data_IF_979157650495
#
_entry.id   IF_979157650495
#
_cell.length_a   1.000
_cell.length_b   1.000
_cell.length_c   1.000
_cell.angle_alpha   90.00
_cell.angle_beta   90.00
_cell.angle_gamma   90.00
#
_symmetry.space_group_name_H-M   'P 1'
#
loop_
_entity.id
_entity.type
_entity.pdbx_description
1 polymer ?
#
# COMPACT_ATOMS: atom_id res chain seq x y z
N UNK A 1 3.69 -42.71 12.87
CA UNK A 1 3.68 -40.93 13.65
C UNK A 1 4.02 -40.21 14.30
N UNK A 2 4.71 -39.08 13.48
CA UNK A 2 6.11 -38.59 14.17
C UNK A 2 5.26 -36.89 14.14
N UNK A 3 5.02 -36.93 15.42
CA UNK A 3 4.18 -35.55 15.52
C UNK A 3 5.02 -34.60 16.49
N UNK A 4 6.49 -34.68 16.29
CA UNK A 4 7.69 -33.68 16.63
C UNK A 4 7.86 -32.21 15.97
N UNK A 5 7.34 -32.08 14.66
CA UNK A 5 7.95 -30.86 14.18
C UNK A 5 6.55 -29.41 14.50
N UNK A 6 5.47 -29.66 15.01
CA UNK A 6 4.19 -29.21 15.44
C UNK A 6 5.13 -27.89 16.87
N UNK A 7 5.62 -29.09 17.91
CA UNK A 7 5.74 -28.23 19.50
C UNK A 7 7.10 -27.79 19.28
N UNK A 8 7.91 -27.99 18.10
CA UNK A 8 9.21 -27.27 18.04
C UNK A 8 9.06 -25.99 17.37
N UNK A 9 7.94 -25.72 16.67
CA UNK A 9 7.52 -24.76 15.95
C UNK A 9 6.52 -23.23 17.35
N UNK A 10 6.14 -24.32 18.09
CA UNK A 10 5.03 -23.86 18.97
C UNK A 10 6.40 -23.20 19.98
N UNK A 11 7.65 -23.70 20.56
CA UNK A 11 8.41 -23.45 21.25
C UNK A 11 9.07 -21.92 21.10
N UNK A 12 9.53 -22.35 19.60
CA UNK A 12 10.11 -21.02 18.96
C UNK A 12 9.72 -19.32 19.08
N UNK A 13 8.04 -19.30 19.12
CA UNK A 13 7.22 -18.30 19.41
C UNK A 13 7.15 -18.08 20.94
N UNK A 14 7.49 -18.62 21.77
CA UNK A 14 7.41 -18.74 23.48
C UNK A 14 8.67 -17.97 23.79
N UNK A 15 9.61 -17.63 23.35
CA UNK A 15 11.25 -17.12 23.64
C UNK A 15 11.18 -15.63 23.13
N UNK A 16 10.27 -15.46 22.58
CA UNK A 16 10.92 -13.93 22.17
C UNK A 16 10.22 -12.74 23.12
N UNK A 17 11.45 -12.76 24.28
CA UNK A 17 10.99 -11.50 25.04
C UNK A 17 10.75 -10.33 24.15
N UNK A 18 9.86 -9.94 24.81
CA UNK A 18 9.23 -8.75 24.33
C UNK A 18 9.74 -7.87 25.41
N UNK A 19 10.88 -7.26 24.89
CA UNK A 19 11.50 -5.96 25.66
C UNK A 19 10.58 -4.64 25.40
N UNK A 20 9.59 -4.11 26.49
CA UNK A 20 9.16 -2.93 26.36
C UNK A 20 9.58 -1.84 26.70
N UNK A 21 10.58 -1.19 25.56
CA UNK A 21 11.45 -0.21 25.81
C UNK A 21 10.54 0.96 26.40
N UNK A 22 10.91 1.24 27.88
CA UNK A 22 10.65 2.28 28.31
C UNK A 22 11.59 3.34 28.07
N UNK A 23 11.92 3.72 26.72
CA UNK A 23 12.26 5.00 26.75
C UNK A 23 11.80 6.42 26.53
N UNK A 24 11.35 7.03 27.23
CA UNK A 24 11.09 8.26 27.33
C UNK A 24 11.88 9.40 25.81
N UNK A 25 12.30 9.15 25.00
CA UNK A 25 12.48 9.67 23.85
C UNK A 25 11.48 9.71 22.82
N UNK A 26 10.96 10.74 22.48
CA UNK A 26 9.80 10.53 21.54
C UNK A 26 10.43 10.10 20.40
N UNK A 27 10.32 8.32 20.31
CA UNK A 27 10.67 7.94 19.27
C UNK A 27 9.35 7.46 18.10
N UNK A 28 9.40 8.96 17.83
CA UNK A 28 8.25 9.11 16.37
C UNK A 28 8.10 7.80 16.15
N UNK A 29 7.06 7.22 16.53
CA UNK A 29 6.50 5.74 14.86
C UNK A 29 6.68 6.31 14.04
N UNK A 30 7.53 4.72 13.17
CA UNK A 30 7.26 4.95 11.81
C UNK A 30 6.64 5.80 10.78
N UNK A 31 6.37 7.35 11.01
CA UNK A 31 5.48 8.14 9.96
C UNK A 31 5.66 8.03 8.93
N UNK A 32 4.78 7.62 7.82
CA UNK A 32 4.91 7.64 6.64
C UNK A 32 4.26 9.22 5.82
N UNK A 33 4.84 9.79 5.77
CA UNK A 33 4.56 11.41 5.40
C UNK A 33 4.16 11.74 4.03
N UNK A 34 3.09 10.43 3.48
CA UNK A 34 2.23 10.24 2.69
C UNK A 34 1.50 9.33 2.85
N UNK A 35 0.47 9.47 4.39
CA UNK A 35 -0.46 8.51 4.70
C UNK A 35 -1.53 7.60 4.20
N UNK A 36 -1.79 8.30 3.17
CA UNK A 36 -2.85 7.96 1.77
C UNK A 36 -2.40 6.77 1.01
N UNK A 37 -1.08 6.58 0.75
CA UNK A 37 -0.66 5.43 0.55
C UNK A 37 -0.82 4.09 1.26
N UNK A 38 -0.97 4.12 2.01
CA UNK A 38 -1.43 2.98 2.94
C UNK A 38 -3.16 2.65 3.05
N UNK A 39 -3.88 3.46 2.31
CA UNK A 39 -5.16 3.01 2.47
C UNK A 39 -4.78 2.06 1.08
N UNK A 40 -5.88 1.26 1.46
CA UNK A 40 -6.59 -0.12 0.38
C UNK A 40 -7.85 0.18 -0.15
N UNK A 41 -7.34 0.41 -1.56
CA UNK A 41 -8.74 0.58 -2.40
C UNK A 41 -8.95 -0.48 -3.27
N UNK A 42 -9.30 -1.72 -2.74
CA UNK A 42 -9.43 -2.91 -3.24
C UNK A 42 -10.52 -3.16 -1.93
N UNK A 43 -12.08 -3.34 -2.26
CA UNK A 43 -13.11 -4.16 -1.47
C UNK A 43 -12.84 -5.07 -1.15
N UNK A 44 -12.35 -6.15 -2.14
CA UNK A 44 -11.83 -7.74 -1.14
C UNK A 44 -11.02 -7.52 -0.27
N UNK A 45 -9.54 -6.83 -0.32
CA UNK A 45 -9.02 -6.94 0.71
C UNK A 45 -9.49 -6.02 1.92
N UNK A 46 -10.27 -5.04 1.71
CA UNK A 46 -10.79 -4.37 2.74
C UNK A 46 -12.25 -4.80 3.67
N UNK A 47 -12.58 -6.08 3.07
CA UNK A 47 -13.46 -6.97 3.67
C UNK A 47 -12.61 -7.45 4.11
N UNK A 48 -11.44 -8.41 4.00
CA UNK A 48 -10.88 -9.31 4.71
C UNK A 48 -9.78 -8.21 5.84
N UNK A 49 -10.04 -7.16 5.87
CA UNK A 49 -9.16 -6.56 6.97
C UNK A 49 -8.14 -6.53 6.49
N UNK A 50 -7.97 -5.71 5.03
CA UNK A 50 -7.18 -4.84 4.21
C UNK A 50 -6.06 -6.26 4.25
N UNK A 51 -6.11 -7.45 4.35
CA UNK A 51 -5.24 -8.55 4.08
C UNK A 51 -5.08 -8.65 2.45
N UNK A 52 -3.83 -8.40 1.79
CA UNK A 52 -3.34 -8.56 0.49
C UNK A 52 -2.58 -9.20 0.50
N UNK A 53 -1.26 -9.32 0.85
CA UNK A 53 -0.04 -9.80 0.68
C UNK A 53 0.32 -11.41 0.10
N UNK A 54 -0.12 -12.04 1.15
CA UNK A 54 -0.25 -13.18 0.35
C UNK A 54 -1.54 -14.34 0.00
N UNK A 55 -2.86 -13.26 -0.59
CA UNK A 55 -4.04 -13.67 -1.58
C UNK A 55 -3.49 -13.92 -2.55
N UNK A 56 -4.41 -15.11 -3.01
CA UNK A 56 -4.75 -15.24 -4.40
C UNK A 56 -4.40 -13.89 -5.09
N UNK A 57 -3.68 -14.10 -6.39
CA UNK A 57 -3.36 -12.75 -7.60
C UNK A 57 -4.55 -12.46 -8.01
N UNK A 58 -4.54 -11.37 -8.21
CA UNK A 58 -5.87 -10.68 -8.50
C UNK A 58 -5.99 -9.41 -9.16
N UNK A 59 -6.54 -8.26 -9.83
CA UNK A 59 -6.59 -7.45 -10.80
C UNK A 59 -6.14 -6.13 -9.56
N UNK A 60 -5.90 -6.48 -8.54
CA UNK A 60 -5.56 -5.34 -7.39
C UNK A 60 -4.19 -5.47 -6.86
N UNK A 61 -3.55 -6.86 -7.17
CA UNK A 61 -1.88 -7.25 -6.70
C UNK A 61 -1.20 -6.43 -6.14
N UNK A 62 -1.36 -5.26 -7.74
CA UNK A 62 -0.40 -4.79 -7.35
C UNK A 62 0.43 -3.54 -6.29
N UNK A 63 -0.95 -3.49 -5.56
CA UNK A 63 -1.28 -2.25 -4.40
C UNK A 63 -0.97 -3.04 -2.87
N UNK A 64 -0.34 -4.05 -3.04
CA UNK A 64 -0.26 -5.12 -1.85
C UNK A 64 1.06 -6.26 -1.95
N UNK A 65 1.25 -6.66 -3.03
CA UNK A 65 2.72 -7.27 -3.76
C UNK A 65 2.93 -7.51 -4.70
N UNK A 66 3.09 -6.86 -5.89
CA UNK A 66 3.38 -6.77 -7.44
C UNK A 66 3.95 -8.40 -7.62
N UNK A 67 4.84 -8.90 -6.61
CA UNK A 67 5.30 -10.54 -7.49
C UNK A 67 4.17 -11.97 -7.04
N UNK A 68 3.11 -10.83 -6.61
CA UNK A 68 2.03 -12.13 -7.06
C UNK A 68 1.42 -11.99 -8.41
N UNK A 69 1.45 -11.08 -9.40
CA UNK A 69 1.04 -11.09 -10.71
C UNK A 69 1.69 -12.06 -11.73
N UNK A 70 2.78 -12.79 -11.51
CA UNK A 70 3.16 -13.70 -12.02
C UNK A 70 2.32 -15.11 -12.02
N UNK A 71 1.77 -15.38 -10.59
CA UNK A 71 1.06 -16.16 -10.49
C UNK A 71 -0.48 -15.89 -11.26
N UNK A 72 -0.91 -14.88 -12.00
CA UNK A 72 -2.28 -14.35 -12.14
C UNK A 72 -2.38 -15.68 -13.30
N UNK A 73 -3.64 -16.13 -13.07
CA UNK A 73 -4.64 -17.25 -14.04
C UNK A 73 -5.00 -16.94 -15.37
N UNK A 74 -5.24 -15.24 -15.65
CA UNK A 74 -5.09 -14.71 -16.82
C UNK A 74 -4.29 -13.77 -17.10
N UNK A 75 -3.55 -13.50 -18.43
CA UNK A 75 -2.98 -12.87 -19.44
C UNK A 75 -3.04 -11.38 -18.63
N UNK A 76 -4.07 -11.03 -18.80
CA UNK A 76 -4.62 -9.76 -18.78
C UNK A 76 -5.55 -9.58 -17.65
N UNK A 77 -5.14 -8.51 -16.57
CA UNK A 77 -6.05 -8.11 -15.61
C UNK A 77 -6.46 -6.66 -15.34
N UNK A 78 -7.73 -6.20 -15.25
CA UNK A 78 -7.55 -4.96 -15.02
C UNK A 78 -8.88 -4.78 -14.00
N UNK A 79 -8.62 -3.47 -13.33
CA UNK A 79 -9.53 -3.27 -11.72
C UNK A 79 -9.92 -1.65 -12.04
N UNK A 80 -10.80 -0.79 -11.54
CA UNK A 80 -10.97 0.39 -11.14
C UNK A 80 -11.78 0.32 -9.97
N UNK A 81 -12.00 1.06 -9.27
CA UNK A 81 -12.70 1.50 -7.96
C UNK A 81 -12.81 2.57 -7.83
N UNK A 82 -14.01 2.85 -6.95
CA UNK A 82 -14.26 4.40 -6.51
C UNK A 82 -15.03 4.24 -5.18
N UNK A 83 -14.42 4.19 -4.32
CA UNK A 83 -15.12 4.37 -3.00
C UNK A 83 -15.23 6.11 -2.84
N UNK A 84 -16.03 6.40 -2.03
CA UNK A 84 -16.74 7.61 -1.57
C UNK A 84 -16.39 7.60 0.02
N UNK A 85 -15.73 8.48 0.62
CA UNK A 85 -14.92 8.65 1.72
C UNK A 85 -16.35 9.49 2.84
N UNK A 86 -16.77 9.46 3.45
CA UNK A 86 -16.98 10.21 4.52
C UNK A 86 -18.68 10.52 3.93
N UNK A 87 -19.34 9.91 3.28
CA UNK A 87 -20.48 9.73 2.32
C UNK A 87 -21.61 10.82 3.26
N UNK A 88 -21.75 10.40 4.16
CA UNK A 88 -22.71 10.96 4.84
C UNK A 88 -22.19 12.30 5.81
N UNK A 89 -21.49 12.48 5.56
CA UNK A 89 -20.72 13.78 6.05
C UNK A 89 -20.45 15.11 4.70
N UNK A 90 -19.76 14.52 3.51
CA UNK A 90 -19.40 15.36 2.09
C UNK A 90 -19.76 14.11 1.35
N UNK A 91 -19.45 14.92 -0.39
CA UNK A 91 -20.07 13.86 -1.38
C UNK A 91 -18.80 14.15 -2.23
N UNK A 92 -17.92 14.80 -1.75
CA UNK A 92 -16.43 15.34 -2.58
C UNK A 92 -15.05 14.95 -1.88
N UNK A 93 -15.42 13.71 -1.18
CA UNK A 93 -14.36 13.45 -0.26
C UNK A 93 -14.17 11.84 -1.28
N UNK A 94 -13.21 11.34 -1.83
CA UNK A 94 -13.61 9.63 -2.37
C UNK A 94 -11.44 9.15 -3.11
N UNK A 95 -11.64 8.18 -2.81
CA UNK A 95 -10.38 7.20 -3.57
C UNK A 95 -11.22 6.53 -5.04
N UNK A 96 -10.41 7.11 -5.76
CA UNK A 96 -10.19 6.74 -6.99
C UNK A 96 -8.91 6.01 -7.38
N UNK A 97 -9.21 4.61 -8.02
CA UNK A 97 -8.21 3.67 -8.24
C UNK A 97 -8.17 2.95 -9.34
N UNK A 98 -7.18 2.78 -10.30
CA UNK A 98 -7.38 1.54 -11.23
C UNK A 98 -6.09 1.17 -11.10
N UNK A 99 -6.06 -0.49 -11.80
CA UNK A 99 -4.31 -1.32 -11.94
C UNK A 99 -5.09 -2.13 -13.25
N UNK A 100 -3.63 -2.08 -14.04
CA UNK A 100 -3.67 -3.15 -15.54
C UNK A 100 -2.27 -3.87 -14.79
N UNK A 101 -2.70 -5.25 -15.10
CA UNK A 101 -1.91 -6.29 -15.19
C UNK A 101 -1.38 -6.86 -16.08
N UNK A 102 -0.37 -7.39 -16.98
CA UNK A 102 -0.02 -8.11 -18.03
C UNK A 102 0.82 -9.14 -17.72
N UNK A 103 0.37 -10.82 -17.75
CA UNK A 103 1.49 -11.42 -17.36
C UNK A 103 1.80 -12.36 -18.76
N UNK A 104 2.91 -11.32 -19.22
CA UNK A 104 3.19 -11.40 -20.93
C UNK A 104 3.86 -13.07 -21.19
N UNK A 105 4.42 -13.15 -20.50
CA UNK A 105 4.94 -14.91 -20.42
C UNK A 105 5.07 -15.85 -19.02
N UNK A 106 5.18 -16.75 -19.16
CA UNK A 106 4.90 -17.41 -18.03
C UNK A 106 6.08 -17.28 -16.67
N UNK A 107 6.67 -17.00 -16.77
CA UNK A 107 7.91 -16.64 -15.97
C UNK A 107 7.53 -14.26 -15.39
N UNK A 108 7.10 -13.90 -16.57
CA UNK A 108 7.34 -12.37 -16.13
C UNK A 108 6.01 -11.84 -16.34
N UNK A 109 6.10 -11.14 -15.94
CA UNK A 109 4.49 -10.08 -15.56
C UNK A 109 5.35 -8.65 -15.56
N UNK A 110 4.19 -7.27 -16.13
CA UNK A 110 4.43 -6.33 -15.52
C UNK A 110 3.01 -5.85 -15.33
N UNK A 111 2.97 -4.71 -14.69
CA UNK A 111 1.57 -3.89 -14.80
C UNK A 111 1.83 -2.49 -14.13
N UNK A 112 1.10 -1.78 -14.37
CA UNK A 112 0.76 -0.34 -14.39
C UNK A 112 -0.67 0.11 -13.06
N UNK A 113 -0.64 0.74 -11.78
CA UNK A 113 -1.41 0.84 -10.89
C UNK A 113 -1.56 2.43 -10.58
N UNK A 114 -2.81 3.45 -10.44
CA UNK A 114 -2.58 4.77 -10.09
C UNK A 114 -3.61 4.83 -8.69
N UNK A 115 -3.76 5.52 -7.93
CA UNK A 115 -4.76 5.93 -6.89
C UNK A 115 -4.64 7.30 -6.96
N UNK A 116 -5.86 7.92 -6.47
CA UNK A 116 -6.39 9.18 -6.30
C UNK A 116 -6.85 9.47 -5.31
N UNK A 117 -6.59 10.51 -4.31
CA UNK A 117 -7.23 10.75 -3.06
C UNK A 117 -7.51 11.72 -3.54
N UNK A 118 -9.01 12.11 -3.06
CA UNK A 118 -9.67 13.65 -3.04
C UNK A 118 -9.91 13.76 -1.95
N UNK A 119 -9.43 15.08 -1.05
CA UNK A 119 -9.59 15.38 0.45
C UNK A 119 -11.39 16.39 0.28
N UNK A 120 -11.86 16.61 -0.84
CA UNK A 120 -12.71 17.43 -0.62
C UNK A 120 -12.18 19.13 -0.67
N UNK A 121 -13.40 19.88 -0.99
CA UNK A 121 -12.78 21.32 -0.84
C UNK A 121 -13.04 22.00 1.14
N UNK A 122 -12.35 22.45 0.95
CA UNK A 122 -12.01 23.45 2.18
C UNK A 122 -12.01 24.83 2.57
N UNK A 123 -13.09 25.18 2.69
CA UNK A 123 -13.36 26.50 3.20
C UNK A 123 -11.80 27.06 4.12
N UNK A 124 -11.68 28.17 4.17
CA UNK A 124 -10.61 28.90 4.46
C UNK A 124 -11.46 30.12 5.68
N UNK A 125 -10.91 30.18 6.84
CA UNK A 125 -11.72 31.36 7.49
C UNK A 125 -10.48 32.07 8.18
N UNK A 126 -10.45 33.36 8.34
CA UNK A 126 -9.78 33.92 9.05
C UNK A 126 -10.08 33.82 10.92
N UNK A 127 -9.33 34.82 11.54
CA UNK A 127 -9.58 34.25 13.11
C UNK A 127 -11.19 35.10 13.69
N UNK A 128 -11.51 36.04 12.15
CA UNK A 128 -12.93 37.06 12.64
C UNK A 128 -13.89 35.86 12.14
N UNK A 129 -13.52 35.21 11.51
CA UNK A 129 -14.46 34.09 11.16
C UNK A 129 -15.14 34.35 9.39
N UNK A 130 -14.72 35.27 8.56
CA UNK A 130 -14.76 36.08 7.60
C UNK A 130 -13.94 34.59 6.28
N UNK A 131 -14.41 34.54 5.68
CA UNK A 131 -13.81 33.69 4.48
C UNK A 131 -12.79 34.17 3.59
N UNK A 132 -12.00 33.57 3.62
CA UNK A 132 -10.36 33.66 2.95
C UNK A 132 -10.20 32.76 2.04
N UNK A 133 -10.65 32.21 1.06
CA UNK A 133 -10.42 31.79 0.32
C UNK A 133 -10.77 29.97 0.17
N UNK A 134 -10.81 29.05 -0.50
CA UNK A 134 -10.60 27.71 -0.68
C UNK A 134 -9.71 26.98 -1.37
N UNK A 135 -9.65 25.78 -0.88
CA UNK A 135 -8.24 25.34 -1.28
C UNK A 135 -9.12 23.49 -1.57
N UNK A 136 -8.33 22.96 -2.63
CA UNK A 136 -8.26 21.28 -2.80
C UNK A 136 -7.83 20.38 -2.82
N UNK A 137 -7.13 20.09 -1.42
CA UNK A 137 -6.78 19.22 -1.43
C UNK A 137 -6.50 17.86 -2.07
N UNK A 138 -5.66 17.45 -2.48
CA UNK A 138 -5.54 15.61 -3.01
C UNK A 138 -4.24 15.51 -3.71
N UNK A 139 -4.33 14.00 -3.61
CA UNK A 139 -3.05 12.96 -3.58
C UNK A 139 -3.07 12.07 -4.62
N UNK A 140 -1.96 12.23 -5.27
CA UNK A 140 -1.93 11.20 -6.76
C UNK A 140 -0.55 10.17 -6.22
N UNK A 141 -0.64 8.64 -7.00
CA UNK A 141 0.31 8.05 -7.11
C UNK A 141 -0.05 7.27 -8.35
N UNK A 142 0.84 7.57 -8.85
CA UNK A 142 1.62 6.53 -10.44
C UNK A 142 2.11 5.21 -9.86
N UNK A 143 2.42 4.07 -10.12
CA UNK A 143 2.86 2.82 -9.75
C UNK A 143 3.58 2.36 -11.20
N UNK A 144 4.66 1.45 -11.05
CA UNK A 144 4.94 0.94 -12.37
C UNK A 144 5.59 -0.68 -11.58
N UNK A 145 5.31 -1.48 -11.76
CA UNK A 145 6.17 -2.63 -11.63
C UNK A 145 6.22 -3.89 -12.35
N UNK A 146 7.16 -4.42 -11.90
CA UNK A 146 7.38 -5.76 -12.73
C UNK A 146 7.90 -6.97 -11.62
N UNK A 147 7.59 -7.96 -12.14
CA UNK A 147 7.52 -8.92 -11.41
C UNK A 147 8.06 -10.79 -12.21
N UNK A 148 9.24 -11.43 -11.83
CA UNK A 148 9.63 -12.21 -12.02
C UNK A 148 9.67 -13.87 -11.43
N UNK A 149 9.02 -14.76 -12.27
CA UNK A 149 8.97 -16.29 -11.53
C UNK A 149 10.88 -16.93 -11.54
N UNK A 150 11.08 -16.57 -10.03
CA UNK A 150 12.65 -17.21 -9.88
C UNK A 150 12.47 -18.97 -10.07
N UNK A 151 11.38 -19.47 -9.65
CA UNK A 151 10.89 -20.86 -9.49
C UNK A 151 9.56 -21.19 -9.67
N UNK A 152 9.38 -22.28 -10.15
CA UNK A 152 7.54 -22.60 -10.17
C UNK A 152 6.97 -22.50 -9.20
N UNK A 153 7.18 -22.16 -7.61
CA UNK A 153 6.78 -21.64 -6.46
C UNK A 153 6.91 -20.32 -6.07
N UNK A 154 7.76 -19.62 -6.67
CA UNK A 154 8.11 -18.62 -5.69
C UNK A 154 8.71 -17.33 -7.06
N UNK A 155 8.53 -16.66 -6.53
CA UNK A 155 8.55 -15.18 -7.76
C UNK A 155 8.91 -13.72 -6.56
N UNK A 156 9.64 -12.74 -7.55
CA UNK A 156 10.61 -11.86 -7.11
C UNK A 156 9.32 -10.36 -7.77
N UNK A 157 9.33 -9.16 -6.73
CA UNK A 157 8.42 -8.11 -7.78
C UNK A 157 9.15 -6.59 -7.20
N UNK A 158 9.43 -5.88 -8.11
CA UNK A 158 9.73 -4.49 -7.62
C UNK A 158 8.95 -3.54 -8.31
N UNK A 159 8.62 -2.33 -7.84
CA UNK A 159 7.76 -1.25 -8.10
C UNK A 159 8.47 0.06 -8.37
N UNK A 160 8.20 0.94 -8.63
CA UNK A 160 8.52 2.57 -8.97
C UNK A 160 7.26 3.15 -8.89
N UNK A 161 7.45 4.08 -7.79
CA UNK A 161 6.28 4.98 -7.74
C UNK A 161 7.06 6.46 -7.66
N UNK A 162 5.80 6.99 -8.48
CA UNK A 162 5.96 8.61 -8.14
C UNK A 162 4.84 8.58 -7.97
N UNK A 163 5.08 9.76 -6.68
CA UNK A 163 4.11 10.18 -5.88
C UNK A 163 3.81 11.95 -5.87
N UNK A 164 2.57 11.97 -5.76
CA UNK A 164 2.63 13.71 -5.39
C UNK A 164 1.08 14.19 -4.89
N UNK A 165 1.67 15.14 -3.42
CA UNK A 165 1.03 15.20 -2.15
C UNK A 165 0.61 16.80 -2.62
N UNK A 166 -0.41 17.09 -2.59
CA UNK A 166 -0.93 18.60 -2.81
C UNK A 166 -1.65 18.87 -1.51
N UNK A 167 -1.20 19.07 -0.58
CA UNK A 167 -1.74 19.33 0.83
C UNK A 167 -1.89 20.89 0.97
N UNK A 168 -1.36 21.83 -0.15
CA UNK A 168 -1.12 22.83 -0.02
C UNK A 168 -1.93 23.69 1.13
N UNK A 169 -1.44 25.05 1.85
CA UNK A 169 -2.17 25.59 2.24
C UNK A 169 -1.24 27.24 2.97
N UNK A 170 -2.12 28.13 2.51
CA UNK A 170 -0.98 29.09 2.94
C UNK A 170 -1.86 29.76 4.01
N UNK A 171 -1.02 29.35 5.31
CA UNK A 171 -1.62 29.80 6.31
C UNK A 171 -1.03 31.47 7.00
N UNK A 172 -2.28 32.09 7.48
CA UNK A 172 -1.88 33.42 7.90
C UNK A 172 -0.04 33.94 8.69
N UNK A 173 -0.21 33.12 9.27
CA UNK A 173 1.12 33.02 10.52
C UNK A 173 2.30 32.34 9.73
N UNK A 174 2.85 32.62 8.43
CA UNK A 174 3.79 31.94 7.58
C UNK A 174 3.78 30.92 7.65
N UNK A 175 3.18 29.57 8.55
CA UNK A 175 3.31 28.46 8.23
C UNK A 175 2.53 28.42 6.64
N UNK A 176 3.09 28.20 5.87
CA UNK A 176 3.07 27.66 4.22
C UNK A 176 3.49 26.27 3.98
N UNK A 177 2.22 24.93 4.12
CA UNK A 177 2.34 24.03 3.43
C UNK A 177 2.00 23.90 1.85
N UNK A 178 3.52 23.37 1.23
CA UNK A 178 3.53 23.31 0.15
C UNK A 178 3.51 21.95 -0.42
N UNK A 179 2.96 21.69 -2.26
CA UNK A 179 2.90 20.29 -2.48
C UNK A 179 3.87 19.92 -2.44
N UNK A 180 4.13 18.31 -2.49
CA UNK A 180 5.29 17.57 -2.88
C UNK A 180 5.06 16.89 -3.93
N UNK A 181 6.93 16.32 -4.51
CA UNK A 181 6.38 15.29 -4.87
C UNK A 181 7.90 14.43 -4.97
N UNK A 182 7.25 12.88 -4.98
CA UNK A 182 8.67 12.28 -4.29
C UNK A 182 8.57 10.81 -5.13
N UNK A 183 9.51 9.97 -5.24
CA UNK A 183 9.30 8.82 -5.52
C UNK A 183 9.88 7.70 -4.29
N UNK A 184 9.24 6.47 -4.68
CA UNK A 184 9.72 5.66 -3.94
C UNK A 184 9.42 3.88 -4.55
N UNK A 185 10.36 2.90 -4.00
CA UNK A 185 10.54 1.70 -4.65
C UNK A 185 9.62 0.58 -3.66
N UNK A 186 9.10 -0.23 -4.03
CA UNK A 186 8.93 -1.28 -3.51
C UNK A 186 9.93 -2.82 -3.72
N UNK A 187 10.01 -3.47 -2.79
CA UNK A 187 10.82 -4.58 -2.91
C UNK A 187 9.73 -5.77 -2.62
N UNK A 188 9.16 -6.62 -3.49
CA UNK A 188 8.32 -7.76 -2.96
C UNK A 188 8.79 -9.47 -3.34
N UNK A 189 8.44 -10.44 -2.38
CA UNK A 189 8.41 -11.81 -2.65
C UNK A 189 7.39 -12.45 -2.48
N UNK A 190 7.02 -13.58 -3.56
CA UNK A 190 5.84 -14.17 -3.06
C UNK A 190 6.15 -15.97 -3.62
N UNK A 191 5.39 -16.00 -2.20
CA UNK A 191 5.58 -18.04 -2.38
C UNK A 191 4.30 -18.55 -2.58
N UNK A 192 4.09 -19.43 -3.61
CA UNK A 192 2.93 -20.21 -4.26
C UNK A 192 3.32 -21.88 -3.90
N UNK A 193 2.59 -22.91 -3.17
CA UNK A 193 2.57 -24.06 -3.28
C UNK A 193 2.34 -24.43 -4.30
N UNK A 194 2.57 -25.86 -5.02
CA UNK A 194 1.87 -26.91 -5.66
C UNK A 194 0.49 -27.12 -4.65
N UNK A 195 -0.11 -27.09 -5.82
CA UNK A 195 -1.34 -27.85 -5.39
C UNK A 195 -1.06 -29.38 -4.66
N UNK A 196 -2.09 -29.98 -3.36
CA UNK A 196 -2.02 -30.68 -2.27
C UNK A 196 -2.72 -31.16 -2.53
N UNK A 197 -3.50 -32.82 -2.62
CA UNK A 197 -4.60 -33.16 -2.43
C UNK A 197 -4.92 -33.81 -1.08
N UNK A 198 -5.81 -33.04 -0.39
CA UNK A 198 -6.28 -33.82 1.02
C UNK A 198 -7.57 -34.79 1.18
N UNK A 199 -7.71 -35.47 1.86
CA UNK A 199 -8.83 -36.15 1.98
C UNK A 199 -10.53 -35.38 1.85
N UNK A 200 -10.65 -34.44 1.91
CA UNK A 200 -11.48 -33.74 1.28
C UNK A 200 -11.62 -32.24 1.11
N UNK A 201 -10.41 -32.00 0.37
CA UNK A 201 -10.03 -30.66 -0.32
C UNK A 201 -8.78 -30.62 -1.17
N UNK A 202 -8.45 -29.77 -1.95
CA UNK A 202 -7.32 -29.43 -2.71
C UNK A 202 -6.54 -28.21 -2.23
N UNK A 203 -5.48 -28.40 -1.70
CA UNK A 203 -5.06 -26.97 -0.70
C UNK A 203 -3.60 -26.58 -1.42
N UNK A 204 -3.49 -25.32 -1.16
CA UNK A 204 -1.76 -24.75 -1.52
C UNK A 204 -1.87 -23.37 -0.52
N UNK A 205 -0.61 -23.64 0.33
CA UNK A 205 0.40 -22.68 0.83
C UNK A 205 0.44 -21.48 0.35
N UNK A 206 0.45 -20.01 0.63
CA UNK A 206 0.20 -18.91 0.05
C UNK A 206 1.82 -17.92 1.22
N UNK A 207 2.83 -17.62 0.84
CA UNK A 207 3.66 -16.49 1.90
C UNK A 207 3.60 -15.37 1.09
N UNK A 208 3.61 -14.31 1.39
CA UNK A 208 4.01 -13.52 0.66
C UNK A 208 5.07 -12.03 1.97
N UNK A 209 5.52 -11.12 1.21
CA UNK A 209 6.02 -9.96 2.02
C UNK A 209 6.11 -8.71 0.93
N UNK A 210 6.48 -7.44 1.79
CA UNK A 210 6.33 -6.49 0.95
C UNK A 210 6.71 -5.43 1.52
N UNK A 211 8.41 -5.29 1.30
CA UNK A 211 8.64 -3.86 1.51
C UNK A 211 8.33 -2.81 0.96
N UNK A 212 7.42 -1.67 1.46
CA UNK A 212 7.07 -0.44 0.33
C UNK A 212 7.65 1.00 0.46
N UNK A 213 7.09 1.76 0.14
CA UNK A 213 7.33 3.01 0.00
C UNK A 213 9.13 3.65 0.77
N UNK A 214 9.98 2.42 0.39
CA UNK A 214 11.28 2.91 0.15
C UNK A 214 11.88 4.50 -0.42
N UNK A 215 12.09 5.25 -0.33
CA UNK A 215 12.40 6.48 -0.68
C UNK A 215 12.75 7.67 0.28
N UNK A 216 13.67 8.87 -0.61
CA UNK A 216 13.76 9.89 0.36
C UNK A 216 12.74 10.34 1.63
N UNK A 217 13.86 11.36 2.50
CA UNK A 217 12.23 12.02 3.31
C UNK A 217 11.89 12.76 2.76
N UNK A 218 10.44 13.32 3.10
CA UNK A 218 9.65 14.24 2.83
C UNK A 218 9.52 15.63 3.42
N UNK A 219 9.22 16.85 2.94
CA UNK A 219 8.73 17.84 3.90
C UNK A 219 7.87 18.80 3.31
N UNK A 220 6.60 18.81 4.20
CA UNK A 220 5.71 20.03 3.88
C UNK A 220 6.23 21.51 3.92
N UNK A 221 6.99 21.51 4.83
CA UNK A 221 7.56 22.75 5.55
C UNK A 221 9.00 23.29 5.21
N UNK A 222 8.96 24.06 4.09
CA UNK A 222 10.53 24.47 3.98
C UNK A 222 11.42 24.68 5.23
N UNK A 223 12.68 24.00 5.30
CA UNK A 223 13.70 23.71 6.34
C UNK A 223 13.43 23.02 7.72
N UNK A 224 12.73 22.56 7.02
CA UNK A 224 12.06 21.31 8.25
C UNK A 224 12.03 19.74 7.54
N UNK A 225 12.82 18.72 7.95
CA UNK A 225 12.68 17.24 7.56
C UNK A 225 11.64 16.99 8.41
N UNK A 226 10.36 17.05 7.99
CA UNK A 226 9.55 16.01 8.44
C UNK A 226 9.34 14.99 8.00
N UNK A 227 10.32 13.68 9.02
CA UNK A 227 10.18 12.60 8.78
C UNK A 227 11.03 11.71 7.95
#
# INVERSE_FOLDING_TARGET
>A
MKKLPIYFLLCVFVTLKTSSQTNTESTGGITTATPFLLIVPDARAGAMGDMGVATSADAFSLFHNPAKITFSNRQVKTGITYSPWLRNLTDDIFIGSGSYINRYSERAAWGADFKYFSLGQIDLTDSGGNSNGTINPNELVFTGSYALKLSETFSAGVSLKYIRSNLAFNGTAGNSIQPINSFAVDVSGYYQSLEESYENFDGRYRLGFNISNIGPKVSYTPGQEDF
#
